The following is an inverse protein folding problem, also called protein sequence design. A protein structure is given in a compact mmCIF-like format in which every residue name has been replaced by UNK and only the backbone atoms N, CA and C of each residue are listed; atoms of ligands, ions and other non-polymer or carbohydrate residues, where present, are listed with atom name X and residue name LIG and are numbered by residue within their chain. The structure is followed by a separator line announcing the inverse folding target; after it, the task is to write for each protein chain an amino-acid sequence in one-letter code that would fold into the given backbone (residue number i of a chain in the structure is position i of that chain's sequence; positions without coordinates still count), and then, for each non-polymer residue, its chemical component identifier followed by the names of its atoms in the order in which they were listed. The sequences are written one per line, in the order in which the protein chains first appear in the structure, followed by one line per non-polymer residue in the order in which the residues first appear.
data_IF_103703552853
#
_entry.id   IF_103703552853
#
_cell.length_a   1.000
_cell.length_b   1.000
_cell.length_c   1.000
_cell.angle_alpha   90.00
_cell.angle_beta   90.00
_cell.angle_gamma   90.00
#
_symmetry.space_group_name_H-M   'P 1'
#
loop_
_entity.id
_entity.type
_entity.pdbx_description
1 polymer ?
#
# COMPACT_ATOMS: atom_id res chain seq x y z
N UNK A 1 -16.17 1.85 26.50
CA UNK A 1 -16.30 2.27 25.29
C UNK A 1 -15.89 1.02 24.23
N UNK A 2 -17.14 1.16 23.12
CA UNK A 2 -16.83 -0.80 22.57
C UNK A 2 -15.84 -1.01 21.44
N UNK A 3 -15.70 0.45 20.87
CA UNK A 3 -14.41 0.16 19.96
C UNK A 3 -13.67 1.12 19.86
N UNK A 4 -12.36 1.26 19.39
CA UNK A 4 -11.56 2.06 19.62
C UNK A 4 -10.87 2.51 18.15
N UNK A 5 -10.63 3.70 17.96
CA UNK A 5 -9.67 3.94 16.71
C UNK A 5 -8.72 3.19 16.20
N UNK A 6 -8.64 2.53 14.96
CA UNK A 6 -8.12 1.88 14.36
C UNK A 6 -8.77 -0.05 14.56
N UNK A 7 -9.56 0.08 15.39
CA UNK A 7 -10.18 -1.47 15.52
C UNK A 7 -11.08 -1.36 13.77
N UNK A 8 -10.76 -2.96 13.54
CA UNK A 8 -11.20 -3.21 12.05
C UNK A 8 -12.54 -3.91 12.88
N UNK A 9 -13.93 -3.38 11.90
CA UNK A 9 -15.09 -3.62 12.19
C UNK A 9 -16.23 -4.17 10.90
N UNK A 10 -16.84 -5.24 11.15
CA UNK A 10 -17.83 -5.55 10.35
C UNK A 10 -18.87 -5.07 10.75
N UNK A 11 -19.62 -4.51 9.15
CA UNK A 11 -20.93 -4.15 9.53
C UNK A 11 -22.33 -4.99 9.72
N UNK A 12 -23.06 -5.23 10.50
CA UNK A 12 -24.21 -6.24 11.21
C UNK A 12 -25.57 -5.70 10.77
N UNK A 13 -25.53 -4.90 10.69
CA UNK A 13 -27.05 -4.16 10.75
C UNK A 13 -27.62 -4.47 8.80
N UNK A 14 -28.49 -5.31 8.63
CA UNK A 14 -29.11 -6.07 7.06
C UNK A 14 -29.16 -5.02 6.54
N UNK A 15 -30.01 -3.60 6.98
CA UNK A 15 -30.65 -2.19 6.07
C UNK A 15 -29.95 -1.69 5.71
N UNK A 16 -28.70 -1.93 5.65
CA UNK A 16 -27.38 -1.20 5.43
C UNK A 16 -26.82 -1.75 3.98
N UNK A 17 -26.83 -1.13 2.73
CA UNK A 17 -26.31 -1.06 1.62
C UNK A 17 -24.49 -2.22 1.89
N UNK A 18 -23.98 -1.62 2.44
CA UNK A 18 -22.74 -2.04 3.17
C UNK A 18 -22.48 -2.97 4.18
N UNK A 19 -23.70 -4.10 4.32
CA UNK A 19 -24.24 -5.33 4.89
C UNK A 19 -23.48 -6.18 5.10
N UNK A 20 -22.02 -7.12 6.27
CA UNK A 20 -21.04 -7.78 6.26
C UNK A 20 -19.68 -7.06 5.48
N UNK A 21 -19.74 -6.09 5.12
CA UNK A 21 -18.51 -5.15 5.04
C UNK A 21 -17.65 -4.52 6.14
N UNK A 22 -16.25 -4.78 5.79
CA UNK A 22 -15.18 -4.64 6.89
C UNK A 22 -14.71 -3.38 6.41
N UNK A 23 -14.56 -2.69 7.96
CA UNK A 23 -14.16 -1.32 7.47
C UNK A 23 -13.20 -0.95 8.66
N UNK A 24 -12.88 -0.19 8.95
CA UNK A 24 -11.51 0.71 9.75
C UNK A 24 -12.39 1.79 10.75
N UNK A 25 -12.61 1.78 11.92
CA UNK A 25 -13.13 3.09 12.92
C UNK A 25 -12.06 3.74 12.84
N UNK A 26 -12.07 5.05 12.32
CA UNK A 26 -11.30 5.97 11.72
C UNK A 26 -11.19 7.10 12.80
N UNK A 27 -12.58 7.43 13.28
CA UNK A 27 -12.63 8.52 13.94
C UNK A 27 -13.94 8.01 15.39
N UNK A 28 -14.02 9.15 15.93
CA UNK A 28 -15.38 9.35 16.78
C UNK A 28 -15.80 10.94 17.12
N UNK A 29 -17.46 10.37 16.42
CA UNK A 29 -18.26 11.85 15.91
C UNK A 29 -18.74 12.12 17.66
N UNK A 30 -18.01 13.04 18.25
CA UNK A 30 -18.13 13.98 19.20
C UNK A 30 -19.34 15.21 19.22
N UNK A 31 -19.18 15.95 17.60
CA UNK A 31 -19.95 16.88 17.13
C UNK A 31 -21.05 16.87 16.58
N UNK A 32 -21.55 16.12 16.10
CA UNK A 32 -23.33 15.83 15.36
C UNK A 32 -23.84 14.85 15.88
N UNK A 33 -24.51 15.58 17.22
CA UNK A 33 -25.61 14.29 18.37
C UNK A 33 -26.43 13.85 17.40
N UNK A 34 -26.74 14.18 16.51
CA UNK A 34 -27.66 13.45 15.21
C UNK A 34 -27.53 12.53 14.86
N UNK A 35 -25.62 11.98 14.72
CA UNK A 35 -24.86 11.21 13.75
C UNK A 35 -24.32 9.85 14.57
N UNK A 36 -24.86 8.79 14.22
CA UNK A 36 -24.27 7.70 15.16
C UNK A 36 -22.13 8.32 15.45
N UNK A 37 -21.98 7.71 16.72
CA UNK A 37 -20.89 8.01 17.14
C UNK A 37 -19.15 7.17 16.79
N UNK A 38 -19.86 6.18 15.93
CA UNK A 38 -18.64 5.70 15.14
C UNK A 38 -18.26 5.91 13.87
N UNK A 39 -17.21 6.42 13.55
CA UNK A 39 -16.93 6.54 11.77
C UNK A 39 -16.16 5.72 11.51
N UNK A 40 -16.55 5.32 10.36
CA UNK A 40 -16.24 3.88 9.51
C UNK A 40 -15.47 4.42 8.14
N UNK A 41 -14.72 4.09 7.74
CA UNK A 41 -13.90 4.10 6.51
C UNK A 41 -13.20 2.66 5.58
N UNK A 42 -12.79 2.71 4.59
CA UNK A 42 -12.75 1.68 3.74
C UNK A 42 -14.05 1.07 3.42
N UNK A 43 -15.08 1.26 3.77
CA UNK A 43 -16.58 0.75 3.20
C UNK A 43 -17.18 1.12 2.13
N UNK A 44 -16.78 2.49 1.56
CA UNK A 44 -17.20 3.51 0.39
C UNK A 44 -16.42 4.42 0.14
N UNK A 45 -17.04 5.00 -0.99
CA UNK A 45 -16.30 6.07 -1.07
C UNK A 45 -16.21 7.85 -0.42
N UNK A 46 -16.70 7.25 0.64
CA UNK A 46 -17.32 8.49 2.04
C UNK A 46 -17.09 7.47 3.24
N UNK A 47 -16.52 8.53 4.47
CA UNK A 47 -17.24 7.22 5.81
C UNK A 47 -18.33 7.59 5.71
N UNK A 48 -18.88 6.40 6.81
CA UNK A 48 -19.93 6.22 7.42
C UNK A 48 -20.26 6.37 8.64
N UNK A 49 -21.23 6.63 9.07
CA UNK A 49 -21.91 6.52 10.34
C UNK A 49 -21.79 5.36 11.27
N UNK A 50 -21.97 4.71 12.41
CA UNK A 50 -22.74 3.41 12.87
C UNK A 50 -22.84 4.06 14.24
N UNK A 51 -23.59 3.16 15.25
CA UNK A 51 -23.88 2.69 16.28
C UNK A 51 -23.32 1.91 16.74
N UNK A 52 -22.85 1.04 18.26
CA UNK A 52 -22.60 0.66 18.97
C UNK A 52 -22.43 -0.94 18.09
N UNK A 53 -24.25 -1.22 18.05
CA UNK A 53 -24.84 -2.12 18.05
C UNK A 53 -24.58 -3.17 16.62
N UNK A 54 -24.47 -1.80 15.49
CA UNK A 54 -24.59 -2.07 14.17
C UNK A 54 -23.21 -2.53 13.55
N UNK A 55 -22.29 -2.68 14.82
CA UNK A 55 -20.67 -3.32 14.05
C UNK A 55 -20.56 -4.41 15.21
N UNK A 56 -19.78 -5.43 15.15
CA UNK A 56 -18.88 -6.39 15.48
C UNK A 56 -17.55 -6.46 15.16
N UNK A 57 -16.15 -6.56 16.18
CA UNK A 57 -15.15 -6.70 16.00
C UNK A 57 -14.72 -7.61 14.69
N UNK A 58 -14.02 -7.27 13.78
CA UNK A 58 -13.91 -7.74 12.35
C UNK A 58 -12.02 -7.91 12.55
N UNK A 59 -11.34 -9.02 11.83
CA UNK A 59 -10.16 -9.54 11.41
C UNK A 59 -10.15 -8.91 10.94
N UNK A 60 -9.01 -7.87 10.87
CA UNK A 60 -8.30 -6.95 9.34
C UNK A 60 -8.47 -7.48 8.51
N UNK A 61 -9.15 -6.97 7.13
CA UNK A 61 -8.82 -7.57 6.00
C UNK A 61 -7.27 -7.76 5.77
N UNK A 62 -6.52 -8.71 5.46
CA UNK A 62 -5.20 -8.93 5.04
C UNK A 62 -5.04 -7.71 3.89
N UNK A 63 -4.81 -6.27 4.29
CA UNK A 63 -3.99 -5.28 3.19
C UNK A 63 -4.41 -4.16 3.70
N UNK A 64 -3.40 -3.55 4.89
CA UNK A 64 -2.91 -2.14 4.06
C UNK A 64 -2.24 -2.60 3.46
N UNK A 65 -1.39 -1.45 2.61
CA UNK A 65 -0.49 -1.80 1.47
C UNK A 65 0.42 -1.37 2.41
N UNK A 66 1.53 -2.27 2.60
CA UNK A 66 3.12 -1.45 3.66
C UNK A 66 3.43 -1.41 2.81
N UNK A 67 4.09 -0.13 2.90
CA UNK A 67 4.60 0.41 1.76
C UNK A 67 6.23 0.45 1.96
N UNK A 68 6.35 -0.14 2.84
CA UNK A 68 7.97 -0.24 3.13
C UNK A 68 8.21 -1.68 3.18
N UNK A 69 7.41 -2.95 3.18
CA UNK A 69 7.91 -4.31 3.39
C UNK A 69 6.90 -5.04 2.48
N UNK A 70 7.39 -5.30 1.30
CA UNK A 70 6.87 -5.78 -0.46
C UNK A 70 5.83 -5.03 -1.20
N UNK A 71 6.28 -3.69 -1.38
CA UNK A 71 5.64 -2.47 -1.89
C UNK A 71 4.80 -2.83 -3.10
N UNK A 72 3.79 -2.91 -3.43
CA UNK A 72 2.62 -3.66 -4.59
C UNK A 72 3.86 -3.13 -6.45
N UNK A 73 4.06 -1.64 -6.10
CA UNK A 73 4.43 -0.56 -7.00
C UNK A 73 5.82 -2.09 -7.68
N UNK A 74 6.40 -2.61 -6.32
CA UNK A 74 7.83 -3.43 -7.09
C UNK A 74 7.09 -4.88 -7.25
N UNK A 75 6.00 -5.25 -7.12
CA UNK A 75 5.55 -6.63 -7.26
C UNK A 75 4.82 -7.51 -6.17
N UNK A 76 5.06 -7.34 -5.24
CA UNK A 76 4.76 -7.38 -3.67
C UNK A 76 4.86 -8.74 -3.21
N UNK A 77 4.37 -9.07 -1.97
CA UNK A 77 5.05 -10.32 -1.47
C UNK A 77 4.52 -11.48 -2.04
N UNK A 78 3.42 -11.83 -2.88
CA UNK A 78 3.13 -12.82 -3.71
C UNK A 78 4.21 -12.92 -5.00
N UNK A 79 4.23 -12.00 -5.81
CA UNK A 79 4.87 -12.03 -6.95
C UNK A 79 6.62 -12.88 -6.87
N UNK A 80 6.21 -13.82 -7.70
CA UNK A 80 7.77 -14.58 -7.53
C UNK A 80 9.05 -13.31 -8.30
N UNK A 81 8.65 -12.43 -8.68
CA UNK A 81 9.47 -11.46 -9.27
C UNK A 81 9.62 -10.23 -8.88
N UNK A 82 9.18 -9.92 -7.69
CA UNK A 82 9.28 -8.85 -6.97
C UNK A 82 11.18 -8.44 -7.47
N UNK A 83 11.00 -6.56 -7.45
CA UNK A 83 12.64 -6.50 -7.45
C UNK A 83 13.36 -6.79 -6.63
N UNK A 84 13.33 -6.98 -5.86
CA UNK A 84 14.52 -7.30 -4.69
C UNK A 84 14.84 -8.98 -4.80
N UNK A 85 13.68 -9.50 -4.83
CA UNK A 85 13.73 -11.19 -5.57
C UNK A 85 14.62 -11.54 -6.68
N UNK A 86 13.96 -10.92 -7.62
CA UNK A 86 15.24 -10.55 -9.04
C UNK A 86 16.38 -9.91 -8.70
N UNK A 87 16.13 -8.80 -7.99
CA UNK A 87 17.85 -8.05 -7.84
C UNK A 87 18.89 -9.50 -7.19
N UNK A 88 18.40 -9.92 -5.67
CA UNK A 88 18.62 -11.36 -5.13
C UNK A 88 19.36 -12.32 -6.07
N UNK A 89 18.82 -13.22 -6.95
CA UNK A 89 18.91 -14.41 -7.58
C UNK A 89 19.62 -13.89 -9.15
N UNK A 90 20.13 -12.42 -9.38
CA UNK A 90 20.72 -12.21 -10.87
C UNK A 90 22.11 -11.33 -10.15
N UNK A 91 21.86 -11.23 -8.21
CA UNK A 91 22.92 -10.54 -7.84
C UNK A 91 23.58 -9.72 -7.98
N UNK A 92 22.31 -8.35 -8.59
CA UNK A 92 22.43 -7.00 -8.56
C UNK A 92 22.35 -5.91 -7.38
N UNK A 93 21.56 -7.09 -6.53
CA UNK A 93 21.57 -6.31 -4.73
C UNK A 93 22.90 -6.14 -4.26
N UNK A 94 24.47 -6.21 -4.86
CA UNK A 94 25.76 -5.95 -4.45
C UNK A 94 25.90 -5.16 -5.67
N UNK A 95 24.82 -4.34 -6.50
CA UNK A 95 25.44 -3.50 -7.14
C UNK A 95 24.64 -2.61 -7.18
N UNK A 96 24.97 -1.44 -5.89
CA UNK A 96 24.19 0.33 -6.18
C UNK A 96 23.23 0.61 -7.68
N UNK A 97 24.38 0.45 -8.48
CA UNK A 97 23.46 1.31 -10.00
C UNK A 97 22.92 -0.05 -10.35
N UNK A 98 23.02 -1.03 -10.99
CA UNK A 98 22.59 -2.26 -11.15
C UNK A 98 21.28 -2.52 -10.69
N UNK A 99 20.77 -2.61 -9.47
CA UNK A 99 19.95 -2.57 -8.73
C UNK A 99 18.94 -1.14 -8.88
N UNK A 100 19.75 0.16 -8.65
CA UNK A 100 18.72 1.39 -8.52
C UNK A 100 18.02 1.15 -10.61
N UNK A 101 18.65 0.57 -11.62
CA UNK A 101 18.61 0.19 -12.81
C UNK A 101 17.18 -0.60 -12.98
N UNK A 102 17.28 -1.84 -12.32
CA UNK A 102 16.03 -2.58 -12.17
C UNK A 102 14.88 -2.46 -11.82
N UNK A 103 15.48 -1.68 -10.64
CA UNK A 103 13.72 -1.31 -9.66
C UNK A 103 13.34 -0.02 -10.71
N UNK A 104 13.90 0.63 -11.10
CA UNK A 104 13.27 2.05 -11.97
C UNK A 104 12.52 1.23 -13.21
N UNK A 105 12.72 0.60 -14.00
CA UNK A 105 12.28 -0.18 -14.91
C UNK A 105 11.00 -0.98 -14.49
N UNK A 106 11.15 -1.99 -13.44
CA UNK A 106 10.28 -2.77 -12.86
C UNK A 106 8.93 -1.53 -12.28
N UNK A 107 8.80 -0.67 -11.74
CA UNK A 107 8.15 0.47 -10.98
C UNK A 107 7.65 1.56 -12.63
N UNK A 108 8.08 1.36 -13.67
CA UNK A 108 7.69 2.40 -14.79
C UNK A 108 6.55 1.84 -14.99
N UNK A 109 5.61 3.06 -15.02
CA UNK A 109 3.99 2.78 -15.17
C UNK A 109 2.76 2.32 -14.02
N UNK A 110 3.96 2.01 -12.79
CA UNK A 110 3.33 1.55 -11.27
C UNK A 110 3.30 2.48 -10.34
N UNK A 111 4.36 3.86 -10.33
CA UNK A 111 4.32 4.87 -10.03
C UNK A 111 4.53 5.94 -10.70
N UNK A 112 3.91 6.99 -10.44
CA UNK A 112 4.01 8.29 -11.10
C UNK A 112 4.50 8.13 -12.20
N UNK A 113 5.39 9.25 -12.67
CA UNK A 113 5.24 9.59 -14.60
C UNK A 113 6.51 8.16 -15.30
N UNK A 114 6.11 7.64 -15.72
CA UNK A 114 6.80 5.97 -16.79
C UNK A 114 8.39 6.50 -16.84
N UNK A 115 8.23 7.88 -17.99
CA UNK A 115 9.33 8.74 -18.63
C UNK A 115 10.86 8.82 -17.86
N UNK A 116 10.34 9.67 -16.69
CA UNK A 116 11.10 10.12 -15.23
C UNK A 116 11.70 8.60 -14.88
N UNK A 117 10.76 7.34 -14.72
CA UNK A 117 11.85 6.51 -13.93
C UNK A 117 12.69 5.44 -14.70
N UNK A 118 12.26 5.73 -16.61
CA UNK A 118 13.12 5.80 -17.61
C UNK A 118 14.45 6.28 -17.48
N UNK A 119 14.33 7.98 -17.41
CA UNK A 119 15.18 8.64 -17.09
C UNK A 119 15.94 8.54 -15.51
N UNK A 120 15.92 7.96 -14.71
CA UNK A 120 16.16 7.39 -13.30
C UNK A 120 17.15 6.10 -13.70
N UNK A 121 16.21 5.28 -14.33
CA UNK A 121 16.88 3.79 -14.96
C UNK A 121 18.35 4.13 -15.45
N UNK A 122 18.24 5.44 -16.85
CA UNK A 122 19.42 5.53 -17.66
C UNK A 122 20.17 6.35 -16.59
N UNK A 123 19.78 7.28 -16.20
CA UNK A 123 21.32 7.79 -15.37
C UNK A 123 22.00 7.09 -14.46
N UNK A 124 21.32 6.08 -13.19
CA UNK A 124 22.38 4.83 -12.70
C UNK A 124 23.19 4.59 -13.69
N UNK A 125 22.60 3.50 -15.06
CA UNK A 125 23.31 2.91 -15.92
C UNK A 125 24.52 3.71 -16.77
N UNK A 126 24.50 4.84 -16.87
CA UNK A 126 25.32 5.81 -17.47
C UNK A 126 26.54 6.12 -16.31
N UNK A 127 26.05 6.04 -15.33
CA UNK A 127 27.37 6.12 -14.42
C UNK A 127 28.16 4.69 -14.17
N UNK A 128 27.26 3.77 -14.68
CA UNK A 128 27.98 2.39 -13.91
C UNK A 128 29.01 2.54 -15.55
N UNK A 129 28.60 2.41 -16.73
CA UNK A 129 29.35 2.52 -17.59
C UNK A 129 30.54 3.55 -17.60
N UNK A 130 30.48 4.58 -17.17
CA UNK A 130 31.61 5.78 -16.93
C UNK A 130 32.16 5.02 -15.94
N UNK A 131 31.90 4.48 -14.99
CA UNK A 131 33.14 3.99 -13.75
C UNK A 131 33.59 3.08 -14.31
N UNK A 132 32.79 1.89 -15.21
CA UNK A 132 33.73 0.92 -15.79
C UNK A 132 35.14 1.39 -16.65
N UNK A 133 34.50 2.67 -17.73
CA UNK A 133 35.17 3.01 -18.84
C UNK A 133 36.31 3.84 -18.32
N UNK A 134 36.23 4.07 -16.40
CA UNK A 134 37.44 4.96 -16.26
C UNK A 134 38.09 4.03 -15.21
N UNK A 135 37.90 3.16 -14.84
CA UNK A 135 38.90 1.73 -14.17
C UNK A 135 39.48 1.11 -15.03
N UNK A 136 40.05 1.28 -16.44
CA UNK A 136 40.43 0.75 -17.54
C UNK A 136 42.04 1.53 -18.00
#
# INVERSE_FOLDING_TARGET
MKFAIGDPVRVINRRCSVFDAVGIVTALNTEHRHLPPFVVESIADHPLYFNADELILAELPPTAEDPVNHPAHYGGADDPYEVIKVAEAWGFDKDAYLFNVLKYIARAGKKGATVQDHKKARFYLDRKIQRLETAE
#
